data_IF_842503939474
#
_entry.id   IF_842503939474
#
_cell.length_a   1.000
_cell.length_b   1.000
_cell.length_c   1.000
_cell.angle_alpha   90.00
_cell.angle_beta   90.00
_cell.angle_gamma   90.00
#
_symmetry.space_group_name_H-M   'P 1'
#
loop_
_entity.id
_entity.type
_entity.pdbx_description
1 polymer ?
#
# COMPACT_ATOMS: atom_id res chain seq x y z
N UNK A 1 0.78 8.27 3.29
CA UNK A 1 2.62 8.75 2.87
C UNK A 1 2.39 9.89 3.99
N UNK A 2 3.74 9.13 4.36
CA UNK A 2 4.26 9.86 5.74
C UNK A 2 2.98 10.56 6.61
N UNK A 3 2.59 9.93 7.33
CA UNK A 3 1.31 10.18 7.92
C UNK A 3 0.12 10.67 7.20
N UNK A 4 0.07 11.30 5.72
CA UNK A 4 -0.70 12.13 5.46
C UNK A 4 -1.51 10.86 4.03
N UNK A 5 -2.95 11.72 3.69
CA UNK A 5 -3.76 10.99 2.72
C UNK A 5 -3.27 11.49 1.70
N UNK A 6 -2.72 10.81 0.82
CA UNK A 6 -2.78 11.38 -0.78
C UNK A 6 -3.54 11.38 -1.83
N UNK A 7 -4.34 9.93 -1.30
CA UNK A 7 -5.09 9.67 -2.37
C UNK A 7 -6.31 8.58 -2.44
N UNK A 8 -7.15 8.04 -3.07
CA UNK A 8 -7.92 6.98 -2.51
C UNK A 8 -7.99 5.91 -3.96
N UNK A 9 -7.76 4.83 -3.84
CA UNK A 9 -7.59 3.70 -5.09
C UNK A 9 -9.27 2.77 -5.04
N UNK A 10 -9.95 2.75 -6.36
CA UNK A 10 -11.30 1.91 -6.09
C UNK A 10 -11.01 0.22 -6.36
N UNK A 11 -11.48 -0.33 -6.24
CA UNK A 11 -11.33 -1.92 -6.81
C UNK A 11 -11.07 -2.21 -8.02
N UNK A 12 -10.17 -2.89 -8.40
CA UNK A 12 -9.81 -3.28 -9.87
C UNK A 12 -9.43 -1.82 -10.15
N UNK A 13 -9.16 -1.04 -9.79
CA UNK A 13 -8.19 0.35 -10.48
C UNK A 13 -7.18 0.65 -10.31
N UNK A 14 -6.26 1.02 -10.75
CA UNK A 14 -5.02 1.95 -10.52
C UNK A 14 -5.18 3.38 -10.70
N UNK A 15 -4.65 4.18 -9.49
CA UNK A 15 -4.05 5.52 -9.73
C UNK A 15 -2.53 5.96 -9.82
N UNK A 16 -2.59 7.16 -10.04
CA UNK A 16 -0.92 7.49 -9.98
C UNK A 16 -1.36 8.68 -9.16
N UNK A 17 -0.04 8.65 -7.98
CA UNK A 17 -0.08 9.89 -7.14
C UNK A 17 1.49 10.65 -7.50
N UNK A 18 1.14 11.89 -7.92
CA UNK A 18 2.71 13.02 -7.93
C UNK A 18 3.13 12.68 -6.31
N UNK A 19 4.46 12.92 -5.79
CA UNK A 19 4.89 13.07 -4.67
C UNK A 19 6.36 13.82 -5.05
N UNK A 20 6.46 14.30 -3.89
CA UNK A 20 8.06 14.81 -4.04
C UNK A 20 8.99 14.09 -4.13
N UNK A 21 10.27 13.95 -4.70
CA UNK A 21 11.24 12.92 -4.47
C UNK A 21 11.89 13.19 -3.15
N UNK A 22 12.22 11.93 -2.88
CA UNK A 22 12.76 11.36 -0.82
C UNK A 22 12.19 10.38 -0.46
N UNK A 23 12.77 9.74 0.63
CA UNK A 23 12.29 8.60 1.32
C UNK A 23 10.90 8.71 1.90
N UNK A 24 9.98 7.98 2.01
CA UNK A 24 8.51 8.22 1.97
C UNK A 24 7.81 6.82 2.79
N UNK A 25 7.18 7.14 3.58
CA UNK A 25 6.83 5.90 3.96
C UNK A 25 5.01 5.85 3.42
N UNK A 26 4.85 4.46 3.25
CA UNK A 26 3.62 4.45 2.30
C UNK A 26 2.71 3.19 2.91
N UNK A 27 1.49 3.74 3.13
CA UNK A 27 0.66 2.44 3.82
C UNK A 27 -0.57 2.29 3.23
N UNK A 28 -1.60 1.29 2.82
CA UNK A 28 -3.14 1.45 2.41
C UNK A 28 -3.50 1.39 3.69
N UNK A 29 -4.92 2.01 3.55
CA UNK A 29 -5.80 1.50 4.62
C UNK A 29 -7.29 1.53 3.77
N UNK A 30 -8.23 0.48 4.58
CA UNK A 30 -9.49 0.10 4.24
C UNK A 30 -10.16 0.49 5.68
N UNK A 31 -11.13 0.96 5.67
CA UNK A 31 -12.24 1.13 6.93
C UNK A 31 -10.82 0.83 8.43
N UNK A 32 -11.43 0.49 8.78
CA UNK A 32 -9.99 -0.07 10.43
C UNK A 32 -9.13 -1.23 9.52
N UNK A 33 -8.90 -1.69 8.38
CA UNK A 33 -7.68 -2.44 8.14
C UNK A 33 -6.75 -1.32 7.63
N UNK A 34 -5.43 -2.20 7.32
CA UNK A 34 -4.33 -1.23 7.07
C UNK A 34 -3.41 -2.79 7.07
N UNK A 35 -2.39 -2.57 5.83
CA UNK A 35 -0.80 -3.08 5.56
C UNK A 35 -0.31 -2.54 6.72
N UNK A 36 0.89 -3.41 6.64
CA UNK A 36 2.49 -2.39 7.49
C UNK A 36 2.65 -1.42 5.90
N UNK A 37 3.28 -0.58 6.63
CA UNK A 37 4.15 0.48 6.45
C UNK A 37 5.18 0.00 5.54
N UNK A 38 5.31 0.65 3.98
CA UNK A 38 6.26 0.11 3.09
C UNK A 38 7.09 1.61 3.24
N UNK A 39 8.65 1.32 3.40
CA UNK A 39 9.67 2.45 2.81
C UNK A 39 10.06 2.50 1.06
N UNK A 40 9.82 4.07 0.77
CA UNK A 40 10.00 3.86 -0.73
C UNK A 40 11.36 4.93 -0.83
N UNK A 41 11.89 4.83 -2.03
CA UNK A 41 12.81 5.68 -2.12
C UNK A 41 12.45 6.02 -3.32
N UNK A 42 12.21 7.20 -3.80
CA UNK A 42 11.88 8.10 -5.05
C UNK A 42 12.69 9.05 -5.67
N UNK A 43 13.66 8.89 -6.51
CA UNK A 43 14.38 10.25 -7.31
C UNK A 43 13.13 10.95 -8.37
N UNK A 44 14.01 12.44 -8.73
CA UNK A 44 12.91 12.99 -8.93
C UNK A 44 12.80 12.52 -10.56
N UNK A 45 11.84 12.03 -11.06
CA UNK A 45 11.35 11.59 -12.60
C UNK A 45 10.99 10.07 -12.29
N UNK A 46 11.35 9.32 -11.27
CA UNK A 46 11.34 7.99 -11.04
C UNK A 46 9.90 7.58 -10.71
N UNK A 47 9.06 6.51 -11.22
CA UNK A 47 8.06 6.41 -11.19
C UNK A 47 7.66 4.54 -10.04
N UNK A 48 7.15 4.60 -8.72
CA UNK A 48 7.09 3.30 -8.00
C UNK A 48 5.58 2.51 -8.06
N UNK A 49 5.47 1.58 -8.82
CA UNK A 49 4.23 0.95 -8.80
C UNK A 49 4.12 -0.15 -7.78
N UNK A 50 3.36 0.15 -6.79
CA UNK A 50 2.78 -0.38 -5.66
C UNK A 50 1.23 -1.58 -6.17
N UNK A 51 1.43 -2.47 -5.69
CA UNK A 51 0.37 -3.80 -5.85
C UNK A 51 -0.22 -3.54 -4.23
N UNK A 52 -1.23 -3.68 -3.81
CA UNK A 52 -1.57 -4.36 -2.81
C UNK A 52 -3.54 -5.33 -3.16
N UNK A 53 -3.88 -5.46 -1.62
CA UNK A 53 -4.71 -6.67 -1.37
C UNK A 53 -5.17 -7.32 -0.37
N UNK A 54 -5.83 -8.15 0.33
CA UNK A 54 -5.99 -9.40 1.49
C UNK A 54 -5.02 -9.82 0.94
N UNK A 55 -4.51 -9.66 2.85
CA UNK A 55 -3.01 -10.57 3.07
C UNK A 55 -3.65 -11.89 3.62
N UNK A 56 -4.35 -12.15 2.80
CA UNK A 56 -4.48 -13.82 2.76
C UNK A 56 -5.67 -14.81 2.64
N UNK A 57 -6.10 -15.87 2.38
CA UNK A 57 -7.06 -16.30 2.19
C UNK A 57 -8.93 -16.06 3.50
N UNK A 58 -9.40 -17.31 2.79
CA UNK A 58 -10.53 -17.50 4.23
C UNK A 58 -10.20 -17.73 5.64
N UNK A 59 -9.03 -18.51 5.20
CA UNK A 59 -8.63 -19.59 6.97
C UNK A 59 -7.54 -18.27 7.80
N UNK A 60 -7.56 -17.00 7.11
CA UNK A 60 -6.88 -16.05 7.60
C UNK A 60 -7.78 -14.89 8.40
N UNK A 61 -9.03 -14.77 7.63
CA UNK A 61 -10.12 -14.01 7.74
C UNK A 61 -9.82 -13.15 9.44
N UNK A 62 -9.40 -14.24 10.45
CA UNK A 62 -9.67 -13.92 11.47
C UNK A 62 -8.65 -12.75 12.06
N UNK A 63 -7.58 -12.24 10.86
CA UNK A 63 -6.91 -11.10 10.61
C UNK A 63 -7.50 -9.74 10.43
N UNK A 64 -8.68 -9.91 10.16
CA UNK A 64 -10.07 -8.64 10.62
C UNK A 64 -10.62 -8.23 11.28
N UNK A 65 -10.25 -9.09 12.52
CA UNK A 65 -10.48 -8.90 14.22
C UNK A 65 -9.39 -8.84 15.04
N UNK A 66 -8.26 -9.71 14.51
CA UNK A 66 -6.94 -9.87 15.70
C UNK A 66 -5.77 -8.99 15.37
N UNK A 67 -5.70 -8.69 13.47
CA UNK A 67 -4.20 -8.23 13.72
C UNK A 67 -4.96 -7.17 12.79
N UNK A 68 -5.79 -6.37 12.49
CA UNK A 68 -5.87 -5.69 11.44
C UNK A 68 -5.12 -4.90 10.64
N UNK A 69 -4.62 -4.47 11.41
CA UNK A 69 -2.92 -3.64 10.45
C UNK A 69 -1.97 -4.48 9.44
N UNK A 70 -2.19 -5.77 9.54
CA UNK A 70 -1.69 -7.20 8.68
C UNK A 70 -2.39 -7.43 7.95
N UNK A 71 -3.82 -6.77 7.76
CA UNK A 71 -5.05 -7.93 7.04
C UNK A 71 -4.67 -7.52 5.77
N UNK A 72 -4.45 -6.31 4.88
CA UNK A 72 -3.76 -6.30 3.90
C UNK A 72 -2.50 -5.96 3.50
N UNK A 73 -1.86 -5.93 2.52
CA UNK A 73 -0.61 -6.28 2.05
C UNK A 73 -0.45 -5.05 0.95
N UNK A 74 1.02 -4.59 1.34
CA UNK A 74 1.27 -3.58 0.14
C UNK A 74 2.91 -3.83 -0.37
N UNK A 75 3.36 -3.86 -1.53
CA UNK A 75 4.59 -4.31 -1.50
C UNK A 75 4.68 -3.30 -3.27
N UNK A 76 6.09 -2.99 -3.17
CA UNK A 76 6.58 -2.70 -4.88
C UNK A 76 6.42 -3.62 -5.43
N UNK A 77 5.93 -3.43 -7.02
CA UNK A 77 6.12 -4.09 -7.77
C UNK A 77 7.14 -4.10 -9.24
N UNK A 78 8.37 -4.98 -8.85
CA UNK A 78 9.52 -4.78 -9.80
C UNK A 78 8.72 -4.87 -11.32
N UNK A 79 9.42 -4.08 -12.19
CA UNK A 79 8.72 -4.46 -13.76
C UNK A 79 9.84 -5.73 -14.12
N UNK A 80 10.33 -6.60 -13.51
CA UNK A 80 11.26 -7.71 -14.13
C UNK A 80 10.68 -8.93 -14.58
N UNK A 81 9.50 -8.84 -15.53
CA UNK A 81 9.23 -10.27 -16.40
C UNK A 81 8.38 -9.83 -17.88
#
# INVERSE_FOLDING_TARGET
MDGNLVGRVKDEKSETFEIEPGIHEVRVRLLWLQSPPVELRVEAGDAVRLRTGPNGGITQAWRIYLAPHTAMFLEAVNSDS
#
